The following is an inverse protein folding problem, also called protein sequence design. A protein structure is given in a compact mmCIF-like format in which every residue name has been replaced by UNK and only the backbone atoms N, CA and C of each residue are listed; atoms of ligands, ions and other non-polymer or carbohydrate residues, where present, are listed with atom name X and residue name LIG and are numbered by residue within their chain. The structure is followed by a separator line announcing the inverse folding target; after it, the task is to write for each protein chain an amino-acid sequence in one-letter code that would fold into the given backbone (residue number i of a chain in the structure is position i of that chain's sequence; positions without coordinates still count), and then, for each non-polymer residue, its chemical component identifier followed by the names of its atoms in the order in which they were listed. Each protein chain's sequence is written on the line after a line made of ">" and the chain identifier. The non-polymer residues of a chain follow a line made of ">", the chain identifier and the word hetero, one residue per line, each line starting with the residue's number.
data_IF_726476204969
#
_entry.id   IF_726476204969
#
_cell.length_a   1.000
_cell.length_b   1.000
_cell.length_c   1.000
_cell.angle_alpha   90.00
_cell.angle_beta   90.00
_cell.angle_gamma   90.00
#
_symmetry.space_group_name_H-M   'P 1'
#
loop_
_entity.id
_entity.type
_entity.pdbx_description
1 polymer ?
#
# COMPACT_ATOMS: atom_id res chain seq x y z
N UNK A 1 8.01 10.08 -24.38
CA UNK A 1 7.44 10.88 -25.41
C UNK A 1 6.59 11.82 -24.54
N UNK A 2 6.59 12.75 -24.37
CA UNK A 2 5.88 13.86 -23.49
C UNK A 2 4.35 14.73 -24.93
N UNK A 3 4.62 13.85 -25.61
CA UNK A 3 3.47 14.68 -26.57
C UNK A 3 2.68 14.07 -26.89
N UNK A 4 2.06 12.74 -25.59
CA UNK A 4 1.41 11.76 -25.74
C UNK A 4 0.54 11.83 -24.75
N UNK A 5 -0.64 11.53 -24.09
CA UNK A 5 -1.31 11.23 -22.62
C UNK A 5 -0.63 10.04 -21.76
N UNK A 6 -0.95 9.17 -23.11
CA UNK A 6 0.07 7.68 -22.57
C UNK A 6 0.58 7.02 -23.57
N UNK A 7 2.02 6.12 -23.19
CA UNK A 7 2.50 5.37 -23.80
C UNK A 7 2.70 4.56 -23.07
N UNK A 8 2.99 3.17 -22.98
CA UNK A 8 3.82 2.00 -22.89
C UNK A 8 5.22 2.07 -22.51
N UNK A 9 5.94 2.75 -23.10
CA UNK A 9 7.24 3.40 -22.96
C UNK A 9 7.56 4.82 -22.01
N UNK A 10 5.85 5.42 -21.72
CA UNK A 10 6.48 6.56 -20.50
C UNK A 10 5.91 5.94 -19.11
N UNK A 11 7.23 6.85 -18.56
CA UNK A 11 7.06 6.76 -16.60
C UNK A 11 6.16 7.13 -16.01
N UNK A 12 5.33 8.21 -16.95
CA UNK A 12 4.11 8.78 -16.02
C UNK A 12 3.41 8.80 -17.08
N UNK A 13 1.86 9.51 -16.92
CA UNK A 13 1.23 9.77 -17.69
C UNK A 13 1.45 11.35 -17.73
N UNK A 14 0.73 12.09 -19.27
CA UNK A 14 0.95 13.05 -19.19
C UNK A 14 -0.43 14.24 -19.92
N UNK A 15 -0.31 15.65 -19.60
CA UNK A 15 -1.70 16.44 -20.08
C UNK A 15 -1.07 17.35 -21.18
N UNK A 16 -0.52 16.65 -22.29
CA UNK A 16 -0.18 17.38 -23.51
C UNK A 16 -0.58 18.48 -24.06
N UNK A 17 -0.05 19.94 -23.82
CA UNK A 17 -0.58 20.89 -24.22
C UNK A 17 -0.97 22.13 -22.85
N UNK A 18 -0.58 21.29 -21.97
CA UNK A 18 -1.11 21.70 -20.36
C UNK A 18 -0.18 22.21 -19.71
N UNK A 19 -0.10 23.02 -18.73
CA UNK A 19 0.97 23.65 -17.59
C UNK A 19 0.01 23.66 -16.60
N UNK A 20 0.82 22.83 -15.49
CA UNK A 20 0.50 22.29 -14.11
C UNK A 20 -0.18 23.81 -13.57
N UNK A 21 -1.59 23.57 -13.09
CA UNK A 21 -2.06 25.16 -12.16
C UNK A 21 -2.52 24.78 -11.20
N UNK A 22 -1.46 25.35 -9.82
CA UNK A 22 -1.93 24.70 -8.50
C UNK A 22 -2.45 25.91 -8.22
N UNK A 23 -3.96 25.60 -7.50
CA UNK A 23 -4.50 26.87 -7.16
C UNK A 23 -3.66 27.12 -5.17
N UNK A 24 -2.85 27.97 -5.74
CA UNK A 24 -2.28 28.14 -3.67
C UNK A 24 -3.15 29.50 -3.23
N UNK A 25 -3.25 29.30 -2.27
CA UNK A 25 -3.89 30.34 -1.43
C UNK A 25 -3.06 31.84 -1.29
N UNK A 26 -3.13 32.79 -1.98
CA UNK A 26 -2.65 34.22 -2.57
C UNK A 26 -1.26 34.67 -1.60
N UNK A 27 -1.32 34.28 -0.21
CA UNK A 27 -0.04 34.49 0.76
C UNK A 27 1.16 33.59 0.23
N UNK A 28 0.82 32.45 -0.28
CA UNK A 28 1.76 31.18 -0.23
C UNK A 28 3.15 31.91 -1.81
N UNK A 29 2.06 32.22 -2.79
CA UNK A 29 2.14 32.34 -4.10
C UNK A 29 4.31 33.08 -4.28
N UNK A 30 3.99 34.06 -3.38
CA UNK A 30 5.59 35.01 -3.28
C UNK A 30 6.80 34.00 -3.70
N UNK A 31 6.99 33.14 -3.60
CA UNK A 31 8.05 32.38 -3.40
C UNK A 31 8.21 30.86 -4.48
N UNK A 32 7.12 30.71 -5.47
CA UNK A 32 6.92 29.30 -5.86
C UNK A 32 7.66 29.81 -7.60
N UNK A 33 8.64 28.76 -7.61
CA UNK A 33 9.41 29.03 -8.65
C UNK A 33 9.39 27.26 -9.86
N UNK A 34 8.40 26.45 -9.39
CA UNK A 34 8.03 25.25 -9.71
C UNK A 34 7.40 25.41 -11.64
N UNK A 35 7.41 25.03 -12.36
CA UNK A 35 6.89 24.96 -13.13
C UNK A 35 6.97 23.06 -14.21
N UNK A 36 5.72 22.94 -14.15
CA UNK A 36 6.06 21.55 -15.10
C UNK A 36 4.70 21.79 -16.71
N UNK A 37 5.64 21.69 -17.53
CA UNK A 37 4.45 21.66 -18.90
C UNK A 37 5.54 20.40 -19.60
N UNK A 38 4.96 19.35 -20.60
CA UNK A 38 3.10 19.30 -19.83
C UNK A 38 3.53 18.55 -18.20
N UNK A 39 1.85 19.30 -17.53
CA UNK A 39 1.45 18.62 -16.78
C UNK A 39 1.68 17.05 -16.58
N UNK A 40 1.44 16.39 -15.34
CA UNK A 40 1.42 15.41 -15.27
C UNK A 40 0.42 14.96 -14.36
N UNK A 41 -0.24 13.70 -14.41
CA UNK A 41 -1.34 12.85 -13.86
C UNK A 41 -1.06 12.67 -12.06
N UNK A 42 -1.70 13.38 -11.15
CA UNK A 42 -1.38 13.39 -9.69
C UNK A 42 -0.95 12.08 -9.42
N UNK A 43 -0.76 11.79 -7.99
CA UNK A 43 -0.63 10.02 -7.92
C UNK A 43 -2.08 9.87 -7.12
N UNK A 44 -3.32 10.39 -7.06
CA UNK A 44 -4.31 10.02 -6.82
C UNK A 44 -5.23 9.83 -8.42
N UNK A 45 -4.97 9.77 -9.21
CA UNK A 45 -5.08 9.38 -10.87
C UNK A 45 -6.44 10.57 -10.85
N UNK A 46 -5.78 12.26 -9.96
CA UNK A 46 -6.13 13.26 -11.06
C UNK A 46 -5.75 14.20 -12.75
N UNK A 47 -6.94 13.73 -13.74
CA UNK A 47 -6.42 13.80 -14.71
C UNK A 47 -7.05 15.26 -15.47
N UNK A 48 -6.18 16.11 -14.69
CA UNK A 48 -6.45 17.54 -14.84
C UNK A 48 -5.04 18.21 -14.71
N UNK A 49 -4.52 19.30 -15.16
CA UNK A 49 -3.72 19.97 -15.28
C UNK A 49 -3.95 21.30 -13.57
N UNK A 50 -5.22 21.03 -13.29
CA UNK A 50 -5.80 21.90 -12.50
C UNK A 50 -5.80 21.15 -10.82
N UNK A 51 -5.16 20.53 -10.17
CA UNK A 51 -5.61 19.85 -9.57
C UNK A 51 -6.21 20.79 -7.71
N UNK A 52 -6.81 20.25 -6.98
CA UNK A 52 -7.78 20.53 -6.24
C UNK A 52 -6.14 20.58 -5.01
N UNK A 53 -6.63 21.31 -4.14
CA UNK A 53 -6.02 21.23 -2.70
C UNK A 53 -6.12 20.15 -1.69
N UNK A 54 -7.13 18.76 -2.44
CA UNK A 54 -7.57 17.51 -2.28
C UNK A 54 -6.76 16.63 -2.82
N UNK A 55 -6.56 16.77 -4.13
CA UNK A 55 -5.39 16.17 -4.44
C UNK A 55 -4.30 16.24 -4.24
N UNK A 56 -3.19 15.20 -4.64
CA UNK A 56 -2.20 14.52 -4.30
C UNK A 56 -1.43 15.39 -5.09
N UNK A 57 -1.13 16.55 -5.63
CA UNK A 57 -0.62 17.57 -6.74
C UNK A 57 1.30 17.34 -6.39
N UNK A 58 1.58 17.13 -5.14
CA UNK A 58 2.91 16.50 -4.47
C UNK A 58 3.19 15.46 -5.47
N UNK A 59 2.89 14.98 -6.02
CA UNK A 59 2.83 12.97 -6.04
C UNK A 59 2.42 13.23 -7.44
N UNK A 60 3.09 11.99 -8.32
CA UNK A 60 2.67 11.49 -9.83
C UNK A 60 2.60 10.63 -10.11
N UNK A 61 1.00 9.90 -10.83
CA UNK A 61 1.23 8.81 -11.21
C UNK A 61 2.13 7.73 -11.77
N UNK A 62 2.70 6.82 -11.84
CA UNK A 62 3.13 6.25 -12.54
C UNK A 62 2.66 5.31 -13.42
N UNK A 63 3.29 4.99 -14.37
CA UNK A 63 2.67 4.43 -15.64
C UNK A 63 3.23 2.52 -15.57
N UNK A 64 2.58 2.14 -15.18
CA UNK A 64 3.17 0.34 -15.37
C UNK A 64 2.46 -0.11 -16.42
N UNK A 65 2.29 0.87 -17.49
CA UNK A 65 1.80 0.15 -18.83
C UNK A 65 0.69 -0.28 -18.83
N UNK A 66 -0.44 0.71 -18.23
CA UNK A 66 -2.05 0.69 -18.21
C UNK A 66 -2.42 1.42 -18.94
N UNK A 67 -3.54 1.52 -19.69
CA UNK A 67 -3.86 2.79 -20.52
C UNK A 67 -5.30 3.20 -19.76
N UNK A 68 -5.44 3.94 -18.36
CA UNK A 68 -6.50 4.01 -17.73
C UNK A 68 -7.38 5.22 -18.24
N UNK A 69 -7.17 5.66 -19.22
CA UNK A 69 -8.11 6.59 -19.92
C UNK A 69 -8.96 5.88 -21.12
N UNK A 70 -8.63 4.85 -21.79
CA UNK A 70 -9.18 3.98 -22.00
C UNK A 70 -9.65 2.50 -21.77
N UNK A 71 -9.99 2.74 -20.60
CA UNK A 71 -10.64 1.48 -19.79
C UNK A 71 -9.74 0.26 -19.53
N UNK A 72 -9.11 0.95 -18.67
CA UNK A 72 -7.38 0.10 -18.34
C UNK A 72 -6.96 -1.16 -19.16
N UNK A 73 -6.61 -0.93 -20.02
CA UNK A 73 -6.30 -1.40 -20.94
C UNK A 73 -4.71 -1.67 -20.67
N UNK A 74 -4.17 -3.20 -20.92
CA UNK A 74 -2.64 -3.55 -20.28
C UNK A 74 -2.32 -3.64 -21.67
N UNK A 75 -0.66 -2.62 -21.54
CA UNK A 75 -0.29 -3.22 -22.62
C UNK A 75 1.30 -3.55 -22.30
N UNK A 76 1.66 -5.08 -22.13
CA UNK A 76 2.84 -5.58 -21.50
C UNK A 76 3.61 -6.89 -22.56
N UNK A 77 2.46 -6.64 -23.56
CA UNK A 77 3.62 -7.60 -25.03
C UNK A 77 5.10 -6.77 -24.50
N UNK A 78 5.62 -5.61 -24.48
CA UNK A 78 6.75 -5.27 -24.17
C UNK A 78 6.80 -4.53 -22.82
N UNK A 79 7.96 -5.11 -21.99
CA UNK A 79 8.19 -4.80 -20.76
C UNK A 79 8.01 -3.43 -20.72
N UNK A 80 7.05 -2.44 -19.80
CA UNK A 80 7.12 -0.78 -19.54
C UNK A 80 8.71 -0.46 -18.61
N UNK A 81 8.65 0.62 -19.70
CA UNK A 81 10.34 1.31 -18.48
C UNK A 81 9.98 1.57 -17.88
N UNK A 82 9.25 1.66 -16.56
CA UNK A 82 8.84 1.91 -15.22
C UNK A 82 9.03 0.64 -14.72
N UNK A 83 9.15 -0.90 -15.13
CA UNK A 83 9.41 -1.80 -14.79
C UNK A 83 10.82 -2.20 -14.04
N UNK A 84 11.63 -1.97 -15.57
CA UNK A 84 12.85 -1.83 -15.16
C UNK A 84 13.71 -0.85 -14.35
N UNK A 85 12.90 0.58 -13.91
CA UNK A 85 13.50 1.44 -13.06
C UNK A 85 12.77 1.07 -11.84
N UNK A 86 11.76 0.75 -11.21
CA UNK A 86 11.55 0.30 -10.15
C UNK A 86 12.10 -1.29 -9.38
N UNK A 87 12.06 -2.13 -10.43
CA UNK A 87 13.26 -3.46 -10.28
C UNK A 87 14.87 -3.02 -9.83
N UNK A 88 15.75 -2.00 -10.09
CA UNK A 88 16.87 -1.75 -10.23
C UNK A 88 16.50 -0.57 -9.02
N UNK A 89 15.22 0.21 -8.25
CA UNK A 89 15.40 0.37 -7.23
C UNK A 89 15.45 -0.69 -5.97
N UNK A 90 14.61 -1.44 -6.04
CA UNK A 90 14.57 -2.67 -5.05
C UNK A 90 15.86 -3.77 -5.05
N UNK A 91 16.19 -3.79 -6.58
CA UNK A 91 17.93 -4.08 -6.29
C UNK A 91 19.00 -3.49 -5.84
N UNK A 92 18.89 -2.14 -5.69
CA UNK A 92 19.45 -0.89 -4.78
C UNK A 92 19.69 -0.85 -3.87
N UNK A 93 17.82 -1.52 -3.28
CA UNK A 93 17.81 -1.51 -2.01
C UNK A 93 18.28 -2.56 -0.88
N UNK A 94 18.13 -3.57 -1.66
CA UNK A 94 18.51 -5.20 -1.77
C UNK A 94 19.78 -5.05 -1.23
N UNK A 95 20.72 -4.77 -1.88
CA UNK A 95 22.02 -4.61 -1.81
C UNK A 95 22.63 -3.94 -0.48
N UNK A 96 21.69 -3.08 0.24
CA UNK A 96 21.98 -2.55 1.44
C UNK A 96 21.58 -3.49 2.71
N UNK A 97 22.07 -4.83 2.09
CA UNK A 97 21.30 -5.83 3.13
C UNK A 97 20.09 -5.35 4.09
N UNK A 98 19.00 -5.34 3.85
CA UNK A 98 17.35 -5.21 4.07
C UNK A 98 16.91 -7.09 4.09
N UNK A 99 16.19 -6.95 4.65
CA UNK A 99 15.69 -8.40 5.16
C UNK A 99 13.96 -8.37 4.66
N UNK A 100 13.38 -7.25 3.99
CA UNK A 100 12.25 -7.44 3.13
C UNK A 100 12.10 -5.68 2.88
N UNK A 101 11.02 -6.01 2.29
CA UNK A 101 10.21 -5.01 1.73
C UNK A 101 8.79 -4.91 1.96
N UNK A 102 8.00 -4.20 3.01
CA UNK A 102 6.62 -3.93 3.27
C UNK A 102 5.92 -2.89 2.16
N UNK A 103 5.30 -3.40 1.28
CA UNK A 103 4.66 -2.65 -0.03
C UNK A 103 3.67 -2.00 -0.03
N UNK A 104 3.25 -0.67 0.39
CA UNK A 104 2.33 0.05 0.50
C UNK A 104 1.38 0.17 -0.80
N UNK A 105 0.47 -0.19 -0.51
CA UNK A 105 -1.15 -0.40 -1.59
C UNK A 105 -1.01 -1.14 -2.52
N UNK A 106 -0.26 -2.13 -2.07
CA UNK A 106 0.32 -2.93 -3.29
C UNK A 106 -0.73 -3.76 -4.99
N UNK A 107 -2.15 -3.50 -4.57
CA UNK A 107 -3.47 -3.91 -5.02
C UNK A 107 -3.28 -2.69 -6.41
N UNK A 108 -2.84 -1.43 -5.74
CA UNK A 108 -2.82 -0.09 -6.73
C UNK A 108 -1.70 -0.60 -8.20
N UNK A 109 -0.65 -0.95 -7.51
CA UNK A 109 0.48 -1.99 -8.95
C UNK A 109 0.00 -2.86 -9.43
N UNK A 110 0.16 -2.86 -10.67
CA UNK A 110 -0.17 -4.63 -11.40
C UNK A 110 0.10 -5.87 -10.64
N UNK A 111 -0.35 -6.62 -10.72
CA UNK A 111 0.25 -7.69 -10.41
C UNK A 111 1.47 -8.59 -11.46
N UNK A 112 0.37 -8.33 -12.58
CA UNK A 112 1.78 -8.57 -13.56
C UNK A 112 3.21 -7.71 -13.15
N UNK A 113 3.40 -6.79 -13.00
CA UNK A 113 4.50 -6.13 -12.39
C UNK A 113 4.93 -7.14 -11.03
N UNK A 114 4.42 -7.50 -10.44
CA UNK A 114 4.70 -8.30 -9.31
C UNK A 114 5.30 -9.67 -9.50
N UNK A 115 4.71 -10.33 -10.30
CA UNK A 115 4.94 -11.70 -10.70
C UNK A 115 6.41 -11.72 -11.83
N UNK A 116 6.69 -10.72 -12.12
CA UNK A 116 7.90 -10.39 -13.36
C UNK A 116 8.79 -10.09 -12.23
N UNK A 117 8.74 -8.88 -11.35
CA UNK A 117 9.89 -8.60 -10.57
C UNK A 117 10.10 -9.33 -9.39
N UNK A 118 9.14 -9.41 -8.54
CA UNK A 118 9.89 -10.30 -7.21
C UNK A 118 10.62 -11.65 -7.58
N UNK A 119 10.71 -12.45 -8.64
CA UNK A 119 11.35 -13.64 -8.58
C UNK A 119 13.04 -13.19 -9.24
N UNK A 120 13.02 -12.00 -10.18
CA UNK A 120 14.18 -11.62 -9.98
C UNK A 120 14.98 -10.63 -8.79
N UNK A 121 14.33 -10.61 -7.93
CA UNK A 121 14.97 -9.90 -6.83
C UNK A 121 14.92 -11.00 -5.38
N UNK A 122 14.39 -12.17 -5.83
CA UNK A 122 14.67 -13.06 -4.94
C UNK A 122 15.74 -14.19 -5.36
N UNK A 123 15.62 -14.32 -6.95
CA UNK A 123 17.08 -15.07 -7.71
C UNK A 123 18.39 -14.06 -7.05
N UNK A 124 18.53 -13.26 -7.02
CA UNK A 124 20.12 -12.04 -6.13
C UNK A 124 19.58 -12.59 -4.62
N UNK A 125 18.65 -12.19 -4.03
CA UNK A 125 18.83 -12.35 -2.65
C UNK A 125 17.39 -13.46 -2.23
N UNK A 126 17.67 -14.56 -2.20
CA UNK A 126 16.84 -15.80 -1.85
C UNK A 126 16.02 -15.35 -0.10
N UNK A 127 16.56 -14.52 0.39
CA UNK A 127 16.18 -14.65 1.75
C UNK A 127 14.86 -13.26 2.19
N UNK A 128 14.94 -12.26 0.84
CA UNK A 128 14.49 -11.16 0.96
C UNK A 128 12.98 -11.95 1.29
N UNK A 129 11.94 -10.99 2.13
CA UNK A 129 10.33 -11.13 2.06
C UNK A 129 9.87 -9.65 1.73
N UNK A 130 9.12 -10.11 0.99
CA UNK A 130 7.93 -8.74 0.51
C UNK A 130 6.48 -8.97 0.85
N UNK A 131 6.17 -8.30 1.89
CA UNK A 131 4.66 -8.00 2.90
C UNK A 131 4.14 -7.28 2.07
N UNK A 132 2.94 -7.56 1.33
CA UNK A 132 1.78 -6.53 0.94
C UNK A 132 0.80 -6.36 1.87
N UNK A 133 0.65 -4.84 1.84
CA UNK A 133 -0.64 -4.21 2.00
C UNK A 133 -1.81 -4.78 0.99
N UNK A 134 -2.49 -4.68 1.14
CA UNK A 134 -3.74 -5.21 0.39
C UNK A 134 -4.94 -4.82 1.34
N UNK A 135 -5.71 -4.19 0.79
CA UNK A 135 -6.95 -3.91 1.65
C UNK A 135 -8.65 -4.48 0.89
N UNK A 136 -8.58 -5.26 0.01
CA UNK A 136 -9.08 -6.16 -0.69
C UNK A 136 -8.97 -7.67 -0.45
N UNK A 137 -9.80 -8.60 0.74
CA UNK A 137 -9.77 -9.73 1.03
C UNK A 137 -9.91 -11.20 -0.39
N UNK A 138 -10.79 -10.56 -1.57
CA UNK A 138 -10.91 -11.26 -2.46
C UNK A 138 -9.72 -11.47 -3.64
N UNK A 139 -8.51 -10.49 -3.04
CA UNK A 139 -6.91 -10.33 -3.70
C UNK A 139 -6.09 -11.34 -3.49
N UNK A 140 -6.55 -11.85 -2.25
CA UNK A 140 -5.10 -12.02 -0.96
C UNK A 140 -4.53 -13.17 -1.83
N UNK A 141 -5.31 -14.80 -2.17
CA UNK A 141 -4.80 -15.64 -2.76
C UNK A 141 -4.14 -15.09 -4.01
N UNK A 142 -4.89 -14.85 -4.53
CA UNK A 142 -3.88 -14.16 -6.07
C UNK A 142 -3.37 -13.44 -6.21
N UNK A 143 -2.56 -12.55 -5.06
CA UNK A 143 -1.33 -12.27 -4.74
C UNK A 143 0.01 -13.15 -3.89
N UNK A 144 -1.02 -13.85 -2.98
CA UNK A 144 0.20 -14.88 -2.43
C UNK A 144 0.39 -16.39 -4.07
N UNK A 145 -0.20 -16.50 -4.53
CA UNK A 145 -0.05 -17.51 -5.56
C UNK A 145 0.80 -17.71 -6.20
N UNK A 146 2.00 -18.88 -6.41
CA UNK A 146 2.64 -18.87 -6.96
C UNK A 146 4.20 -18.26 -6.15
N UNK A 147 3.73 -18.04 -4.91
CA UNK A 147 5.01 -17.65 -3.80
C UNK A 147 5.44 -16.08 -4.18
N UNK A 148 4.30 -15.27 -5.00
CA UNK A 148 5.13 -14.10 -4.95
C UNK A 148 4.64 -12.85 -4.22
N UNK A 149 3.85 -12.70 -3.16
CA UNK A 149 4.13 -12.13 -1.85
C UNK A 149 4.47 -13.54 -0.66
N UNK A 150 5.46 -12.79 0.34
CA UNK A 150 5.39 -13.75 1.25
C UNK A 150 4.43 -13.68 2.61
N UNK A 151 3.79 -12.43 2.96
CA UNK A 151 2.75 -11.91 3.92
C UNK A 151 1.82 -11.04 3.23
N UNK A 152 0.75 -10.76 3.53
CA UNK A 152 -0.22 -9.84 3.71
C UNK A 152 -0.66 -9.43 5.07
N UNK A 153 -1.56 -8.24 4.98
CA UNK A 153 -1.77 -7.38 6.17
C UNK A 153 -2.93 -7.47 6.71
N UNK A 154 -3.43 -8.35 7.72
CA UNK A 154 -4.72 -8.48 7.93
C UNK A 154 -5.49 -7.94 8.63
N UNK A 155 -5.50 -6.74 7.47
CA UNK A 155 -6.40 -5.51 8.16
C UNK A 155 -8.04 -5.71 8.34
N UNK A 156 -8.19 -6.00 6.73
CA UNK A 156 -10.08 -6.47 6.77
C UNK A 156 -10.50 -7.71 6.91
N UNK A 157 -10.13 -7.72 8.00
CA UNK A 157 -10.04 -9.58 8.67
C UNK A 157 -9.89 -9.52 9.95
N UNK A 158 -8.99 -10.00 10.47
CA UNK A 158 -8.39 -10.05 12.46
C UNK A 158 -8.72 -8.48 12.78
N UNK A 159 -8.10 -7.64 12.27
CA UNK A 159 -8.02 -6.56 12.94
C UNK A 159 -9.48 -5.56 12.96
N UNK A 160 -9.88 -5.71 11.91
CA UNK A 160 -11.31 -4.76 12.14
C UNK A 160 -12.09 -5.80 13.00
N UNK A 161 -12.58 -7.11 12.99
CA UNK A 161 -13.10 -7.63 14.17
C UNK A 161 -12.40 -7.57 15.58
N UNK A 162 -11.56 -7.96 15.51
CA UNK A 162 -10.51 -7.80 17.25
C UNK A 162 -11.15 -6.34 17.67
N UNK A 163 -11.00 -5.42 16.65
CA UNK A 163 -11.34 -3.70 17.01
C UNK A 163 -12.84 -3.88 17.98
N UNK A 164 -13.53 -4.26 16.79
CA UNK A 164 -14.75 -4.25 17.38
C UNK A 164 -15.15 -4.89 18.53
N UNK A 165 -14.51 -5.85 18.63
CA UNK A 165 -15.06 -6.99 19.82
C UNK A 165 -14.59 -5.99 21.08
N UNK A 166 -12.99 -5.50 20.97
CA UNK A 166 -12.25 -5.16 21.96
C UNK A 166 -13.62 -3.55 22.87
N UNK A 167 -13.99 -3.02 21.62
CA UNK A 167 -15.17 -1.90 21.69
C UNK A 167 -16.47 -2.46 22.39
N UNK A 168 -16.30 -3.45 22.10
CA UNK A 168 -18.14 -4.31 22.75
C UNK A 168 -19.07 -3.80 22.03
N UNK A 169 -18.48 -3.71 20.38
CA UNK A 169 -19.30 -3.96 19.35
C UNK A 169 -19.97 -4.67 18.41
N UNK A 170 -19.20 -6.00 18.61
CA UNK A 170 -19.24 -6.94 18.13
C UNK A 170 -19.10 -8.09 19.32
N UNK A 171 -19.55 -9.59 19.35
CA UNK A 171 -19.81 -10.88 19.88
C UNK A 171 -17.90 -11.27 19.52
N UNK A 172 -17.36 -11.92 20.41
CA UNK A 172 -16.14 -12.64 20.15
C UNK A 172 -15.91 -13.85 19.51
N UNK A 173 -17.32 -14.65 19.46
CA UNK A 173 -17.45 -15.64 18.36
C UNK A 173 -17.41 -15.13 16.97
N UNK A 174 -16.91 -13.75 16.72
CA UNK A 174 -16.94 -13.54 14.94
C UNK A 174 -15.36 -13.33 14.87
N UNK A 175 -14.73 -13.67 15.95
CA UNK A 175 -13.21 -14.00 15.76
C UNK A 175 -13.25 -14.91 15.15
N UNK A 176 -14.10 -16.18 15.29
CA UNK A 176 -13.59 -17.54 15.01
C UNK A 176 -13.89 -17.54 13.28
N UNK A 177 -14.98 -16.67 12.93
CA UNK A 177 -15.43 -16.53 11.49
C UNK A 177 -14.15 -15.94 10.53
N UNK A 178 -13.55 -14.77 11.26
CA UNK A 178 -12.55 -14.09 10.73
C UNK A 178 -11.52 -14.54 10.27
N UNK A 179 -11.06 -15.66 11.25
CA UNK A 179 -9.84 -16.71 11.03
C UNK A 179 -10.14 -17.92 9.93
N UNK A 180 -11.61 -18.41 10.13
CA UNK A 180 -12.19 -19.26 9.15
C UNK A 180 -11.76 -18.50 8.03
N UNK A 181 -11.99 -16.95 7.31
CA UNK A 181 -11.96 -16.84 5.61
C UNK A 181 -10.62 -16.79 5.56
N UNK A 182 -9.65 -16.75 6.15
CA UNK A 182 -7.94 -17.21 5.83
C UNK A 182 -7.82 -18.19 6.73
N UNK A 183 -8.36 -19.03 6.64
CA UNK A 183 -7.42 -20.20 7.29
C UNK A 183 -6.54 -21.04 6.51
N UNK A 184 -6.99 -21.04 5.15
CA UNK A 184 -5.88 -21.49 4.01
C UNK A 184 -4.63 -20.42 4.21
N UNK A 185 -4.67 -19.56 4.44
CA UNK A 185 -3.43 -18.52 4.23
C UNK A 185 -3.11 -17.74 5.04
N UNK A 186 -3.74 -18.33 6.50
CA UNK A 186 -3.62 -17.36 7.83
C UNK A 186 -1.95 -17.68 7.95
N UNK A 187 -1.47 -17.80 7.81
CA UNK A 187 0.30 -18.39 8.54
C UNK A 187 0.82 -17.65 7.47
N UNK A 188 0.52 -16.90 6.76
CA UNK A 188 0.78 -15.46 5.83
C UNK A 188 0.24 -14.65 5.98
N UNK A 189 -0.97 -14.28 6.85
CA UNK A 189 -1.35 -13.05 7.65
C UNK A 189 -0.61 -12.05 8.74
N UNK A 190 -0.25 -11.08 8.43
CA UNK A 190 0.69 -10.32 9.51
C UNK A 190 -0.83 -9.64 10.37
N UNK A 191 -0.52 -10.23 11.65
CA UNK A 191 -1.38 -9.71 12.40
C UNK A 191 -1.03 -8.28 13.13
N UNK A 192 -1.91 -7.10 13.47
CA UNK A 192 -1.66 -6.41 14.45
C UNK A 192 -2.84 -5.38 15.13
N UNK A 193 -2.71 -4.84 15.89
CA UNK A 193 -4.05 -4.24 16.36
C UNK A 193 -3.89 -2.21 16.05
N UNK A 194 -2.57 -1.94 15.86
CA UNK A 194 -2.78 -0.64 15.43
C UNK A 194 -1.60 -0.31 14.64
N UNK A 195 -1.45 0.70 13.35
CA UNK A 195 -0.25 1.35 12.57
C UNK A 195 -0.53 2.60 12.66
N UNK A 196 0.24 3.33 11.34
CA UNK A 196 0.62 4.53 11.27
C UNK A 196 -1.03 4.78 10.85
N UNK A 197 -2.03 4.62 9.84
CA UNK A 197 -3.09 4.45 9.16
C UNK A 197 -4.52 4.51 10.06
N UNK A 198 -4.25 3.58 10.96
CA UNK A 198 -5.08 2.93 12.30
C UNK A 198 -5.31 4.06 13.49
N UNK A 199 -6.39 3.59 14.35
CA UNK A 199 -6.21 4.47 15.10
C UNK A 199 -5.67 3.86 16.80
N UNK A 200 -4.70 4.56 17.30
CA UNK A 200 -4.23 4.06 18.34
C UNK A 200 -5.01 3.35 19.16
N UNK A 201 -4.95 2.46 20.17
CA UNK A 201 -5.31 1.28 21.01
C UNK A 201 -5.95 2.14 22.27
N UNK A 202 -5.04 2.97 23.02
CA UNK A 202 -4.92 4.18 23.82
C UNK A 202 -5.98 5.56 23.66
N UNK A 203 -6.44 5.07 22.66
CA UNK A 203 -6.89 6.76 21.46
C UNK A 203 -8.43 6.65 21.90
N UNK A 204 -9.04 7.45 22.29
CA UNK A 204 -10.71 7.92 22.60
C UNK A 204 -11.04 7.26 21.43
N UNK A 205 -10.41 6.47 20.38
CA UNK A 205 -11.73 6.31 19.38
C UNK A 205 -11.67 4.75 19.43
N UNK A 206 -10.76 4.47 20.54
CA UNK A 206 -10.50 2.61 20.50
C UNK A 206 -10.66 2.23 21.57
N UNK A 207 -9.61 2.08 22.33
CA UNK A 207 -9.64 1.69 24.17
C UNK A 207 -9.58 2.70 25.21
N UNK A 208 -9.39 4.04 24.65
CA UNK A 208 -9.07 4.98 25.86
C UNK A 208 -8.22 4.90 26.86
N UNK A 209 -8.30 3.73 26.84
CA UNK A 209 -6.63 3.29 27.69
C UNK A 209 -6.06 2.46 27.30
N UNK A 210 -4.44 2.22 27.28
CA UNK A 210 -3.43 1.71 27.17
C UNK A 210 -3.60 0.14 28.11
N UNK A 211 -3.98 0.32 28.76
CA UNK A 211 -4.01 -0.81 29.70
C UNK A 211 -5.13 -1.52 29.67
N UNK A 212 -6.50 -1.35 28.71
CA UNK A 212 -7.21 -2.18 28.20
C UNK A 212 -6.62 -3.13 26.58
N UNK A 213 -5.60 -2.53 26.24
CA UNK A 213 -4.81 -3.10 25.08
C UNK A 213 -4.42 -4.92 25.50
N UNK A 214 -4.16 -5.09 26.50
CA UNK A 214 -2.97 -6.07 26.46
C UNK A 214 -4.12 -7.72 26.19
N UNK A 215 -5.64 -7.84 26.05
CA UNK A 215 -5.98 -8.64 25.98
C UNK A 215 -6.90 -9.37 24.51
N UNK A 216 -6.35 -7.93 23.80
CA UNK A 216 -6.65 -7.89 22.23
C UNK A 216 -4.71 -7.92 21.34
N UNK A 217 -3.95 -7.72 22.02
CA UNK A 217 -2.90 -8.16 22.04
C UNK A 217 -2.22 -9.36 22.43
N UNK A 218 -2.68 -10.30 23.43
CA UNK A 218 -2.85 -11.79 23.94
C UNK A 218 -3.27 -12.54 22.48
N UNK A 219 -4.57 -12.17 21.89
CA UNK A 219 -5.21 -12.62 20.84
C UNK A 219 -4.50 -12.53 19.75
N UNK A 220 -4.02 -11.46 19.44
CA UNK A 220 -3.50 -10.93 18.28
C UNK A 220 -2.38 -12.08 17.95
N UNK A 221 -0.89 -11.90 18.93
CA UNK A 221 0.03 -12.73 19.17
C UNK A 221 -0.07 -14.10 19.35
N UNK A 222 -1.15 -14.66 19.66
CA UNK A 222 -1.20 -16.35 20.39
C UNK A 222 -1.94 -17.22 19.62
N UNK A 223 -2.94 -16.86 18.81
CA UNK A 223 -4.40 -17.20 18.23
C UNK A 223 -3.79 -18.21 16.91
N UNK A 224 -2.77 -18.24 16.44
CA UNK A 224 -1.91 -18.73 15.67
C UNK A 224 -0.58 -18.47 15.57
N UNK A 225 0.22 -19.21 14.07
CA UNK A 225 1.87 -19.11 13.85
C UNK A 225 2.56 -17.94 13.00
N UNK A 226 1.43 -17.53 12.84
CA UNK A 226 1.92 -16.04 12.00
C UNK A 226 2.41 -14.75 12.46
N UNK A 227 3.08 -14.04 11.86
CA UNK A 227 4.11 -12.85 12.21
C UNK A 227 3.14 -11.86 12.91
N UNK A 228 3.69 -11.09 13.87
CA UNK A 228 2.92 -10.11 14.43
C UNK A 228 3.62 -8.77 14.83
N UNK A 229 2.91 -7.75 14.50
CA UNK A 229 3.24 -5.97 14.37
C UNK A 229 2.86 -5.70 15.29
N UNK A 230 3.74 -4.86 16.45
CA UNK A 230 3.59 -3.87 16.95
C UNK A 230 3.68 -2.76 16.63
N UNK A 231 2.83 -1.99 16.94
CA UNK A 231 2.93 -0.34 16.41
C UNK A 231 4.10 0.30 17.71
N UNK A 232 5.34 1.44 17.18
CA UNK A 232 6.05 1.80 18.02
C UNK A 232 5.17 2.55 18.70
N UNK A 233 5.51 2.45 20.33
CA UNK A 233 4.85 3.39 21.46
C UNK A 233 3.54 2.42 22.14
N UNK A 234 3.32 1.48 20.74
CA UNK A 234 1.90 0.52 21.64
C UNK A 234 2.13 0.28 23.12
N UNK A 235 3.47 -0.13 23.10
CA UNK A 235 3.80 -1.00 24.46
C UNK A 235 3.44 -0.18 25.85
N UNK A 236 3.55 1.39 25.21
CA UNK A 236 4.17 2.70 26.36
C UNK A 236 2.31 3.00 26.44
N UNK A 237 1.46 2.81 25.78
CA UNK A 237 -0.16 2.94 25.68
C UNK A 237 0.10 4.52 25.27
N UNK A 238 0.93 4.82 24.17
CA UNK A 238 0.44 6.36 23.30
C UNK A 238 -0.88 6.32 22.58
N UNK A 239 -1.17 7.43 23.06
CA UNK A 239 -2.53 7.78 23.12
C UNK A 239 -2.93 8.39 21.33
N UNK A 240 -1.95 8.60 20.73
CA UNK A 240 -2.17 9.92 19.35
C UNK A 240 -1.65 10.96 19.12
#
# INVERSE_FOLDING_TARGET
>A
DTSVAFSPGNNFYYLPGEELEIQFPVKKMADVTYRESPAKVTGNDCFTNKPTPYDWYETVKLNYGIDIQNGYIKHFSKIPDTWNKMRDVLIYWSKKNIDGFRVDMAEMVPLEFWRWVIPQVKKEFPKILFLAEIYNPDAYRLFLAHDNFDYLYDKVGLYDVLRDVACGYRPSSDITFALNNVGDIQHKMLNFIENHDEQRVASDYFLKDGKHGPAAMIVTACVNVNPVMIYFGQELGERG
#
